data_IF_688941429893
#
_entry.id   IF_688941429893
#
_cell.length_a   1.000
_cell.length_b   1.000
_cell.length_c   1.000
_cell.angle_alpha   90.00
_cell.angle_beta   90.00
_cell.angle_gamma   90.00
#
_symmetry.space_group_name_H-M   'P 1'
#
loop_
_entity.id
_entity.type
_entity.pdbx_description
1 polymer ?
#
# COMPACT_ATOMS: atom_id res chain seq x y z
N UNK A 1 21.32 31.06 28.26
CA UNK A 1 20.75 29.64 28.63
C UNK A 1 19.48 29.74 27.98
N UNK A 2 18.55 29.98 28.16
CA UNK A 2 17.35 30.05 27.32
C UNK A 2 17.05 29.73 25.84
N UNK A 3 17.92 30.71 25.16
CA UNK A 3 18.28 30.99 23.73
C UNK A 3 18.98 29.68 23.37
N UNK A 4 20.21 29.29 24.12
CA UNK A 4 20.12 27.98 23.47
C UNK A 4 19.31 27.04 23.97
N UNK A 5 18.83 26.80 24.82
CA UNK A 5 17.90 25.53 25.53
C UNK A 5 16.67 25.84 23.80
N UNK A 6 15.91 26.35 23.48
CA UNK A 6 15.16 26.59 22.78
C UNK A 6 15.77 26.36 21.20
N UNK A 7 17.21 27.05 21.19
CA UNK A 7 17.79 26.55 19.92
C UNK A 7 18.13 24.76 20.24
N UNK A 8 18.41 24.25 20.88
CA UNK A 8 18.27 23.24 21.16
C UNK A 8 17.39 22.47 21.01
N UNK A 9 16.17 22.44 21.62
CA UNK A 9 15.18 21.82 21.11
C UNK A 9 14.47 21.93 19.75
N UNK A 10 14.67 23.08 19.68
CA UNK A 10 14.22 23.45 17.93
C UNK A 10 15.44 22.59 16.99
N UNK A 11 16.35 22.14 16.92
CA UNK A 11 17.51 21.68 16.16
C UNK A 11 16.81 19.67 16.80
N UNK A 12 16.49 19.69 17.86
CA UNK A 12 15.81 18.20 18.16
C UNK A 12 14.48 17.99 17.04
N UNK A 13 13.88 18.70 16.65
CA UNK A 13 12.63 18.32 16.29
C UNK A 13 12.88 18.67 14.97
N UNK A 14 13.97 19.35 14.24
CA UNK A 14 14.10 19.99 13.05
C UNK A 14 14.70 18.59 12.04
N UNK A 15 15.21 17.93 12.49
CA UNK A 15 15.77 16.73 11.77
C UNK A 15 15.23 15.36 12.19
N UNK A 16 14.56 15.47 13.20
CA UNK A 16 14.26 14.27 14.28
C UNK A 16 13.40 12.86 12.70
N UNK A 17 14.06 11.74 12.69
CA UNK A 17 13.26 10.96 11.85
C UNK A 17 14.30 10.79 10.65
N UNK A 18 15.26 12.14 10.36
CA UNK A 18 16.22 11.86 9.12
C UNK A 18 17.35 10.71 9.58
N UNK A 19 17.38 9.87 8.68
CA UNK A 19 18.77 8.98 9.17
C UNK A 19 20.08 9.59 9.05
N UNK A 20 20.77 9.50 10.01
CA UNK A 20 22.30 10.03 10.46
C UNK A 20 21.86 11.49 10.71
N UNK A 21 20.50 12.36 11.25
CA UNK A 21 20.69 13.32 12.25
C UNK A 21 20.83 12.99 13.83
N UNK A 22 21.54 13.73 14.22
CA UNK A 22 22.05 13.72 15.11
C UNK A 22 20.74 13.22 16.94
N UNK A 23 19.39 13.63 16.66
CA UNK A 23 18.46 13.49 17.56
C UNK A 23 17.76 12.42 17.00
N UNK A 24 17.92 11.60 15.91
CA UNK A 24 17.70 10.54 15.63
C UNK A 24 18.62 9.49 16.08
N UNK A 25 19.64 9.54 16.24
CA UNK A 25 20.91 8.72 16.70
C UNK A 25 20.87 8.66 18.44
N UNK A 26 20.89 10.14 18.72
CA UNK A 26 20.58 9.94 19.82
C UNK A 26 19.49 9.34 20.57
N UNK A 27 18.15 8.85 19.68
CA UNK A 27 16.70 8.63 19.82
C UNK A 27 17.20 7.06 19.87
N UNK A 28 17.71 6.62 19.09
CA UNK A 28 18.20 4.82 18.78
C UNK A 28 18.94 4.52 19.84
N UNK A 29 20.01 5.37 20.40
CA UNK A 29 21.14 5.32 21.40
C UNK A 29 19.69 4.76 22.68
N UNK A 30 18.72 5.31 22.95
CA UNK A 30 18.10 5.34 24.24
C UNK A 30 17.01 4.08 23.64
N UNK A 31 16.98 3.36 22.49
CA UNK A 31 16.06 2.39 22.54
C UNK A 31 14.92 2.49 21.96
N UNK A 32 15.06 3.80 21.15
CA UNK A 32 14.19 4.03 20.00
C UNK A 32 14.09 2.83 19.00
N UNK A 33 13.04 2.04 18.60
CA UNK A 33 13.10 0.91 17.42
C UNK A 33 11.93 1.59 16.71
N UNK A 34 11.92 2.33 15.48
CA UNK A 34 10.62 2.82 14.62
C UNK A 34 10.42 1.33 13.90
N UNK A 35 8.72 1.27 14.36
CA UNK A 35 8.48 0.76 13.41
C UNK A 35 6.96 1.22 12.93
N UNK A 36 7.39 1.90 11.65
CA UNK A 36 6.37 2.62 10.68
C UNK A 36 5.68 2.29 10.29
N UNK A 37 5.51 0.47 10.12
CA UNK A 37 4.84 -0.41 9.58
C UNK A 37 3.38 -0.01 10.20
N UNK A 38 3.41 -0.04 11.89
CA UNK A 38 2.36 -0.36 12.55
C UNK A 38 2.27 0.89 14.04
N UNK A 39 1.53 2.31 13.43
CA UNK A 39 1.69 3.31 13.74
C UNK A 39 1.53 3.15 15.45
N UNK A 40 0.55 2.35 15.85
CA UNK A 40 -0.07 1.85 16.92
C UNK A 40 1.08 1.23 17.89
N UNK A 41 1.64 0.39 17.11
CA UNK A 41 2.45 -0.58 17.76
C UNK A 41 3.86 0.60 18.07
N UNK A 42 4.08 1.40 17.26
CA UNK A 42 5.18 2.19 17.02
C UNK A 42 5.00 3.86 18.55
N UNK A 43 3.36 4.08 18.41
CA UNK A 43 3.30 4.86 19.84
C UNK A 43 3.46 3.99 21.12
N UNK A 44 3.22 3.24 20.97
CA UNK A 44 3.21 2.28 22.12
C UNK A 44 4.25 1.90 22.84
N UNK A 45 5.53 1.61 21.60
CA UNK A 45 7.02 1.25 22.04
C UNK A 45 7.67 2.48 22.79
N UNK A 46 7.69 3.49 21.26
CA UNK A 46 8.64 4.67 21.29
C UNK A 46 7.53 5.86 21.91
N UNK A 47 6.52 5.91 21.88
CA UNK A 47 5.78 7.11 22.72
C UNK A 47 4.93 7.50 21.42
N UNK A 48 4.11 8.40 21.89
CA UNK A 48 3.52 8.95 20.60
C UNK A 48 4.37 10.13 19.92
N UNK A 49 4.61 11.23 21.31
CA UNK A 49 5.45 12.32 20.42
C UNK A 49 6.31 12.07 19.53
N UNK A 50 7.24 10.80 19.23
CA UNK A 50 8.66 9.86 18.63
C UNK A 50 7.73 9.94 17.49
N UNK A 51 6.62 9.21 17.49
CA UNK A 51 5.84 8.61 16.25
C UNK A 51 5.94 9.99 15.39
N UNK A 52 4.86 10.69 16.18
CA UNK A 52 4.49 12.02 15.79
C UNK A 52 5.65 13.05 14.76
N UNK A 53 6.72 13.16 15.41
CA UNK A 53 8.22 13.96 14.91
C UNK A 53 8.39 12.71 13.97
N UNK A 54 8.70 11.56 13.64
CA UNK A 54 9.26 10.79 12.54
C UNK A 54 7.90 11.06 11.44
N UNK A 55 7.52 11.14 11.47
CA UNK A 55 6.13 11.50 10.50
C UNK A 55 6.00 12.88 9.99
N UNK A 56 6.05 13.73 11.24
CA UNK A 56 5.80 14.69 10.64
C UNK A 56 7.08 15.94 9.57
N UNK A 57 8.36 15.04 9.10
CA UNK A 57 9.13 15.64 8.61
C UNK A 57 9.30 14.80 6.86
N UNK A 58 8.46 14.21 6.43
CA UNK A 58 8.54 13.47 5.28
C UNK A 58 8.50 14.30 4.26
N UNK A 59 9.59 13.91 3.31
CA UNK A 59 8.95 14.75 2.14
C UNK A 59 8.66 13.95 1.13
N UNK A 60 7.56 14.49 0.54
CA UNK A 60 7.31 13.54 -0.83
C UNK A 60 7.35 13.44 -2.09
N UNK A 61 8.20 14.41 -2.17
CA UNK A 61 8.84 14.39 -3.90
C UNK A 61 9.45 15.49 -3.55
N UNK A 62 10.20 16.05 -4.81
CA UNK A 62 10.97 17.45 -5.02
C UNK A 62 10.19 17.66 -6.36
N UNK A 63 9.88 18.83 -6.41
CA UNK A 63 8.98 19.92 -6.85
C UNK A 63 9.99 19.74 -8.48
N UNK A 64 9.05 19.06 -9.53
CA UNK A 64 9.75 18.65 -10.84
C UNK A 64 10.50 20.36 -11.13
N UNK A 65 11.04 20.11 -12.38
CA UNK A 65 11.53 21.17 -13.09
C UNK A 65 10.08 21.87 -14.09
N UNK A 66 9.56 23.36 -14.66
CA UNK A 66 8.92 23.62 -15.11
C UNK A 66 7.24 23.03 -14.55
N UNK A 67 7.05 23.13 -13.00
CA UNK A 67 5.95 22.54 -12.84
C UNK A 67 5.16 23.83 -12.10
N UNK A 68 4.19 23.60 -13.41
CA UNK A 68 3.29 24.82 -13.22
C UNK A 68 2.39 24.39 -13.54
N UNK A 69 0.58 25.11 -13.54
CA UNK A 69 -0.44 25.16 -13.75
C UNK A 69 -1.12 24.37 -15.10
N UNK A 70 -0.20 25.53 -16.01
CA UNK A 70 0.08 25.24 -17.82
C UNK A 70 0.31 23.77 -17.85
N UNK A 71 1.30 23.53 -17.09
CA UNK A 71 2.08 22.89 -17.69
C UNK A 71 1.86 21.49 -17.12
N UNK A 72 0.84 21.33 -15.73
CA UNK A 72 -0.01 20.27 -15.61
C UNK A 72 -1.29 19.80 -16.44
N UNK A 73 -1.93 21.09 -17.05
CA UNK A 73 -2.99 21.10 -17.77
C UNK A 73 -2.49 20.70 -19.23
N UNK A 74 -1.64 21.17 -19.77
CA UNK A 74 -0.95 20.67 -20.98
C UNK A 74 -0.95 18.91 -20.82
N UNK A 75 -0.15 18.47 -19.94
CA UNK A 75 0.06 17.45 -19.47
C UNK A 75 -1.48 16.52 -19.50
N UNK A 76 -2.18 16.93 -19.08
CA UNK A 76 -3.72 16.23 -18.30
C UNK A 76 -4.60 16.26 -19.62
N UNK A 77 -4.42 17.33 -20.72
CA UNK A 77 -5.47 17.26 -22.20
C UNK A 77 -4.33 16.26 -23.14
N UNK A 78 -2.85 16.16 -23.32
CA UNK A 78 -2.22 15.51 -23.56
C UNK A 78 -2.78 13.53 -23.46
N UNK A 79 -2.87 13.35 -22.43
CA UNK A 79 -3.44 11.61 -21.92
C UNK A 79 -4.93 11.68 -22.08
N UNK A 80 -5.89 12.70 -21.82
CA UNK A 80 -7.01 12.71 -21.92
C UNK A 80 -7.49 12.38 -23.78
N UNK A 81 -6.94 13.02 -24.66
CA UNK A 81 -6.53 12.89 -26.07
C UNK A 81 -6.55 11.37 -26.04
N UNK A 82 -5.16 10.66 -26.02
CA UNK A 82 -4.68 9.63 -25.97
C UNK A 82 -5.77 8.70 -25.33
N UNK A 83 -6.26 8.49 -24.20
CA UNK A 83 -7.34 7.97 -23.38
C UNK A 83 -8.38 7.89 -24.46
N UNK A 84 -8.81 9.00 -25.25
CA UNK A 84 -9.73 8.94 -26.14
C UNK A 84 -9.85 7.95 -27.62
N UNK A 85 -8.33 8.45 -27.87
CA UNK A 85 -7.91 7.27 -28.73
C UNK A 85 -8.19 5.78 -28.94
N UNK A 86 -7.56 5.07 -27.44
CA UNK A 86 -7.53 3.90 -26.56
C UNK A 86 -9.31 3.48 -26.77
N UNK A 87 -9.59 4.08 -26.02
CA UNK A 87 -11.29 4.01 -26.06
C UNK A 87 -11.77 3.89 -27.20
N UNK A 88 -11.46 4.42 -28.94
CA UNK A 88 -12.43 3.76 -29.89
C UNK A 88 -12.40 2.20 -30.40
N UNK A 89 -11.24 1.57 -29.92
CA UNK A 89 -11.21 0.59 -29.94
C UNK A 89 -10.98 -0.86 -29.09
N UNK A 90 -11.69 0.03 -27.51
CA UNK A 90 -12.20 -1.04 -26.81
C UNK A 90 -13.70 -1.17 -27.54
N UNK A 91 -14.13 -2.12 -26.99
CA UNK A 91 -15.68 -2.86 -27.36
C UNK A 91 -16.74 -3.19 -25.99
N UNK A 92 -16.04 -3.38 -24.73
CA UNK A 92 -16.54 -3.65 -23.85
C UNK A 92 -16.14 -2.33 -22.13
N UNK A 93 -17.19 -2.42 -21.49
CA UNK A 93 -16.91 -1.60 -20.21
C UNK A 93 -16.49 -2.42 -19.11
N UNK A 94 -15.56 -1.56 -18.58
CA UNK A 94 -14.76 -2.40 -17.25
C UNK A 94 -15.85 -3.10 -16.46
N UNK A 95 -16.90 -1.83 -16.03
CA UNK A 95 -18.44 -2.16 -15.45
C UNK A 95 -19.30 -3.23 -15.87
N UNK A 96 -18.79 -3.95 -16.57
CA UNK A 96 -19.84 -5.13 -16.79
C UNK A 96 -19.43 -6.49 -16.28
N UNK A 97 -17.83 -6.31 -15.58
CA UNK A 97 -17.51 -7.66 -15.39
C UNK A 97 -17.14 -7.39 -13.71
N UNK A 98 -17.20 -8.78 -12.95
CA UNK A 98 -16.78 -8.23 -11.54
C UNK A 98 -15.28 -8.54 -11.97
N UNK A 99 -14.14 -7.33 -11.03
CA UNK A 99 -12.74 -7.90 -10.72
C UNK A 99 -12.72 -8.32 -10.11
N UNK A 100 -11.77 -9.25 -9.34
CA UNK A 100 -10.89 -9.52 -8.37
C UNK A 100 -9.40 -9.17 -8.29
N UNK A 101 -9.42 -8.40 -8.00
CA UNK A 101 -7.73 -7.90 -7.31
C UNK A 101 -7.41 -8.95 -6.35
N UNK A 102 -6.29 -9.70 -6.45
CA UNK A 102 -5.73 -10.70 -5.72
C UNK A 102 -4.14 -10.41 -5.39
N UNK A 103 -3.87 -9.64 -4.33
CA UNK A 103 -2.27 -9.60 -3.82
C UNK A 103 -1.69 -10.38 -2.72
N UNK A 104 -1.00 -11.48 -3.43
CA UNK A 104 -0.17 -12.25 -2.28
C UNK A 104 1.18 -12.01 -2.62
N UNK A 105 2.04 -11.30 -1.78
CA UNK A 105 3.17 -10.39 -1.95
C UNK A 105 4.07 -11.18 -1.89
N UNK A 106 3.91 -11.88 -1.06
CA UNK A 106 5.11 -13.49 -0.41
C UNK A 106 5.12 -14.26 -1.27
N UNK A 107 4.18 -14.19 -2.30
CA UNK A 107 3.58 -15.64 -3.19
C UNK A 107 4.88 -15.45 -4.74
N UNK A 108 6.01 -16.46 -4.71
CA UNK A 108 6.75 -16.88 -5.58
C UNK A 108 7.12 -18.31 -5.89
N UNK A 109 7.57 -18.63 -7.24
CA UNK A 109 8.04 -19.83 -7.72
C UNK A 109 9.37 -20.60 -6.96
N UNK A 110 9.30 -20.98 -6.36
CA UNK A 110 10.10 -21.96 -5.42
C UNK A 110 10.71 -22.91 -5.79
N UNK A 111 10.73 -22.95 -7.49
CA UNK A 111 11.58 -23.72 -8.22
C UNK A 111 12.86 -22.69 -9.24
N UNK A 112 12.36 -21.69 -8.71
CA UNK A 112 13.74 -20.18 -9.27
C UNK A 112 14.66 -20.11 -8.17
N UNK A 113 14.43 -20.79 -7.03
CA UNK A 113 15.43 -20.44 -6.36
C UNK A 113 16.92 -21.11 -6.48
N UNK A 114 17.86 -20.47 -6.61
CA UNK A 114 18.98 -21.02 -7.04
C UNK A 114 19.96 -22.23 -5.99
N UNK A 115 20.03 -23.43 -6.19
CA UNK A 115 20.01 -24.59 -5.38
C UNK A 115 19.13 -25.22 -4.79
N UNK A 116 17.82 -24.88 -5.23
CA UNK A 116 16.60 -25.90 -4.61
C UNK A 116 16.72 -26.61 -6.01
N UNK A 117 15.74 -27.88 -5.19
CA UNK A 117 15.51 -28.75 -6.49
C UNK A 117 14.48 -29.26 -5.79
N UNK A 118 13.30 -29.77 -6.13
CA UNK A 118 12.13 -30.44 -5.49
C UNK A 118 11.77 -32.05 -5.94
N UNK A 119 11.35 -32.32 -5.58
CA UNK A 119 11.07 -34.17 -5.78
C UNK A 119 9.40 -34.31 -6.64
N UNK A 120 8.68 -32.79 -6.47
CA UNK A 120 7.47 -32.91 -7.21
C UNK A 120 7.30 -31.21 -7.73
N UNK A 121 6.36 -31.07 -8.28
CA UNK A 121 6.17 -29.58 -8.81
C UNK A 121 5.35 -29.12 -7.51
N UNK A 122 6.02 -28.12 -6.92
CA UNK A 122 5.21 -27.12 -5.62
C UNK A 122 4.38 -26.59 -5.75
N UNK A 123 3.90 -26.28 -7.22
CA UNK A 123 2.97 -25.08 -7.95
C UNK A 123 1.93 -25.79 -8.76
N UNK A 124 1.72 -26.80 -8.99
CA UNK A 124 1.10 -27.56 -10.26
C UNK A 124 -0.03 -27.05 -10.71
N UNK A 125 -0.67 -26.76 -9.92
CA UNK A 125 -2.02 -25.27 -10.55
C UNK A 125 -2.29 -24.69 -10.94
N UNK A 126 -0.77 -23.47 -10.32
CA UNK A 126 -0.57 -22.53 -10.69
C UNK A 126 -0.11 -22.41 -12.16
N UNK A 127 0.98 -23.59 -12.45
CA UNK A 127 1.55 -23.71 -13.79
C UNK A 127 0.54 -23.67 -14.72
N UNK A 128 -0.34 -24.78 -14.49
CA UNK A 128 -1.75 -25.26 -15.39
C UNK A 128 -2.34 -23.95 -16.12
N UNK A 129 -2.65 -22.51 -14.94
CA UNK A 129 -3.12 -21.82 -14.65
C UNK A 129 -2.83 -20.65 -15.84
N UNK A 130 -1.38 -20.70 -15.81
CA UNK A 130 -0.35 -20.15 -15.90
C UNK A 130 -0.71 -20.14 -18.05
N UNK A 131 -0.40 -21.41 -18.41
CA UNK A 131 -0.67 -22.17 -19.69
C UNK A 131 -1.91 -21.52 -20.48
N UNK A 132 -2.93 -21.42 -19.70
CA UNK A 132 -4.57 -20.87 -20.33
C UNK A 132 -4.90 -19.51 -20.05
N UNK A 133 -4.24 -18.93 -19.25
CA UNK A 133 -4.28 -17.44 -18.68
C UNK A 133 -3.38 -16.28 -19.33
N UNK A 134 -3.24 -14.79 -19.05
CA UNK A 134 -2.31 -14.38 -19.53
C UNK A 134 -1.63 -14.13 -18.52
N UNK A 135 -0.29 -14.60 -18.37
CA UNK A 135 0.83 -14.81 -17.82
C UNK A 135 1.91 -14.11 -17.53
N UNK A 136 3.48 -13.68 -16.42
CA UNK A 136 4.66 -13.34 -16.74
C UNK A 136 4.88 -13.07 -15.54
N UNK A 137 6.21 -12.62 -15.35
CA UNK A 137 6.92 -12.30 -14.17
C UNK A 137 6.56 -10.51 -13.97
N UNK A 138 6.54 -10.36 -12.96
CA UNK A 138 6.38 -8.66 -12.34
C UNK A 138 7.89 -8.47 -11.43
N UNK A 139 8.12 -7.97 -11.48
CA UNK A 139 9.33 -6.94 -10.64
C UNK A 139 8.14 -6.34 -9.38
N UNK A 140 8.79 -7.09 -8.27
CA UNK A 140 8.07 -6.29 -7.35
C UNK A 140 8.93 -5.52 -6.51
N UNK A 141 8.57 -4.55 -6.05
CA UNK A 141 9.57 -3.25 -5.74
C UNK A 141 9.85 -3.33 -4.52
N UNK A 142 9.31 -4.32 -3.45
CA UNK A 142 8.86 -4.42 -2.04
C UNK A 142 10.14 -5.63 -1.62
N UNK A 143 11.25 -5.00 -1.07
CA UNK A 143 12.55 -5.54 -0.34
C UNK A 143 12.18 -6.15 1.07
N UNK A 144 11.85 -7.53 1.15
CA UNK A 144 11.98 -8.07 2.70
C UNK A 144 10.65 -7.09 3.03
N UNK A 145 9.96 -7.11 2.60
CA UNK A 145 8.25 -6.37 3.27
C UNK A 145 8.17 -5.39 2.51
N UNK A 146 7.12 -4.42 2.91
CA UNK A 146 6.41 -3.40 2.44
C UNK A 146 5.13 -3.14 1.82
N UNK A 147 4.54 -4.92 1.79
CA UNK A 147 3.09 -4.11 1.26
C UNK A 147 2.26 -4.19 0.82
N UNK A 148 2.04 -2.92 1.74
CA UNK A 148 1.54 -1.52 2.12
C UNK A 148 1.38 -0.93 0.42
N UNK A 149 2.98 -0.72 -0.09
CA UNK A 149 3.55 -0.11 -1.20
C UNK A 149 3.65 -0.61 -2.26
N UNK A 150 3.29 -2.05 -2.00
CA UNK A 150 3.00 -2.98 -3.58
C UNK A 150 1.31 -2.41 -3.39
N UNK A 151 0.40 -2.83 -2.45
CA UNK A 151 -0.70 -2.21 -2.28
C UNK A 151 -0.84 -1.09 -2.80
N UNK A 152 -0.20 -0.16 -2.84
CA UNK A 152 -0.40 1.24 -3.15
C UNK A 152 -0.61 1.51 -4.44
N UNK A 153 0.89 0.87 -5.08
CA UNK A 153 1.60 0.48 -6.11
C UNK A 153 0.38 0.16 -7.40
N UNK A 154 -0.49 -0.72 -6.77
CA UNK A 154 -1.38 -1.42 -7.93
C UNK A 154 -2.79 -0.45 -7.96
N UNK A 155 -3.26 -0.09 -6.68
CA UNK A 155 -4.69 0.38 -6.44
C UNK A 155 -4.19 2.31 -7.01
N UNK A 156 -2.94 2.62 -7.31
CA UNK A 156 -2.88 4.23 -7.56
C UNK A 156 -2.32 4.05 -9.03
N UNK A 157 -1.44 2.73 -9.57
CA UNK A 157 -0.46 3.28 -10.82
C UNK A 157 0.62 3.78 -10.41
N UNK A 158 0.68 4.34 -9.55
CA UNK A 158 1.97 5.25 -8.84
C UNK A 158 3.15 4.38 -8.71
N UNK A 159 4.15 4.88 -8.72
CA UNK A 159 5.33 3.97 -8.51
C UNK A 159 6.02 4.78 -7.58
N UNK A 160 6.61 3.97 -6.33
CA UNK A 160 7.48 4.85 -5.27
C UNK A 160 8.51 5.12 -5.59
N UNK A 161 9.00 4.62 -6.44
CA UNK A 161 10.29 5.41 -7.69
C UNK A 161 10.32 6.93 -7.65
N UNK A 162 9.51 7.24 -7.75
CA UNK A 162 8.79 8.54 -8.36
C UNK A 162 8.61 9.82 -6.59
N UNK A 163 8.81 8.96 -5.47
CA UNK A 163 9.06 9.98 -4.43
C UNK A 163 10.09 10.37 -3.81
N UNK A 164 10.54 10.70 -2.47
CA UNK A 164 11.81 10.73 -2.35
C UNK A 164 12.07 9.39 -1.21
N UNK A 165 13.15 9.18 -1.15
CA UNK A 165 13.72 8.36 -0.66
C UNK A 165 13.11 8.33 1.37
N UNK A 166 12.76 9.83 1.71
CA UNK A 166 11.92 9.26 3.18
C UNK A 166 10.90 9.38 3.07
N UNK A 167 9.97 8.76 1.80
CA UNK A 167 9.08 8.57 1.59
C UNK A 167 8.81 6.73 1.86
N UNK A 168 9.12 6.13 3.00
CA UNK A 168 9.05 5.02 2.76
C UNK A 168 7.80 4.01 2.82
N UNK A 169 6.48 4.72 3.69
CA UNK A 169 5.28 3.65 3.54
C UNK A 169 4.42 4.85 2.90
N UNK A 170 3.74 4.87 1.80
CA UNK A 170 2.98 5.53 1.45
C UNK A 170 1.45 5.87 2.07
N UNK A 171 1.18 4.61 2.89
CA UNK A 171 0.26 4.39 3.27
C UNK A 171 0.10 5.47 4.87
N UNK A 172 1.34 5.29 5.41
CA UNK A 172 1.24 5.73 6.90
C UNK A 172 1.76 7.31 6.36
N UNK A 173 2.90 7.67 5.68
CA UNK A 173 3.26 8.74 5.36
C UNK A 173 2.88 9.86 4.14
N UNK A 174 2.14 9.81 2.85
CA UNK A 174 1.23 9.99 1.92
C UNK A 174 0.07 9.86 2.04
N UNK A 175 -0.62 8.97 2.32
CA UNK A 175 -2.34 8.77 2.02
C UNK A 175 -3.08 9.84 3.24
N UNK A 176 -2.56 9.69 3.84
CA UNK A 176 -3.45 9.97 5.36
C UNK A 176 -3.51 11.96 4.88
N UNK A 177 -2.11 12.27 4.22
CA UNK A 177 -2.59 13.63 4.21
C UNK A 177 -3.00 14.10 2.92
N UNK A 178 -3.36 13.34 1.80
CA UNK A 178 -3.68 13.85 1.22
C UNK A 178 -5.37 14.31 0.96
N UNK A 179 -5.74 14.89 0.39
CA UNK A 179 -7.83 15.29 0.07
C UNK A 179 -8.38 14.06 -0.59
N UNK A 180 -7.36 13.91 -1.53
CA UNK A 180 -7.92 12.76 -2.66
C UNK A 180 -6.59 12.18 -3.15
N UNK A 181 -7.02 10.86 -3.49
CA UNK A 181 -5.53 9.85 -3.77
C UNK A 181 -6.23 8.98 -4.97
N UNK A 182 -6.08 9.12 -6.29
CA UNK A 182 -6.22 8.59 -7.50
C UNK A 182 -6.26 7.24 -7.52
N UNK A 183 -7.02 6.45 -7.28
CA UNK A 183 -6.77 4.79 -7.96
C UNK A 183 -8.21 4.22 -8.62
N UNK A 184 -7.80 3.26 -9.13
CA UNK A 184 -8.74 2.02 -9.86
C UNK A 184 -9.93 2.35 -9.48
N UNK A 185 -10.56 1.98 -7.87
CA UNK A 185 -11.84 2.47 -6.98
C UNK A 185 -12.92 3.43 -7.56
N UNK A 186 -11.84 4.74 -7.68
CA UNK A 186 -12.27 5.89 -8.14
C UNK A 186 -12.80 6.04 -9.51
N UNK A 187 -12.06 5.64 -10.37
CA UNK A 187 -12.12 5.43 -12.03
C UNK A 187 -13.40 4.51 -12.21
N UNK A 188 -13.28 3.25 -11.21
CA UNK A 188 -14.45 2.43 -10.94
C UNK A 188 -15.68 3.14 -10.69
N UNK A 189 -15.62 3.95 -9.69
CA UNK A 189 -17.23 4.12 -8.94
C UNK A 189 -17.63 5.90 -10.25
N UNK A 190 -16.96 6.34 -10.52
CA UNK A 190 -17.10 6.96 -11.44
C UNK A 190 -17.58 6.75 -12.85
N UNK A 191 -16.85 5.32 -13.49
CA UNK A 191 -18.14 4.86 -14.69
C UNK A 191 -18.82 3.96 -14.25
N UNK A 192 -19.44 3.80 -12.72
CA UNK A 192 -20.57 3.27 -12.42
C UNK A 192 -21.87 4.10 -12.11
N UNK A 193 -21.71 5.39 -12.39
CA UNK A 193 -22.78 6.28 -11.79
C UNK A 193 -22.43 6.75 -10.70
N UNK A 194 -20.78 6.90 -9.90
CA UNK A 194 -20.56 7.31 -8.64
C UNK A 194 -20.76 6.39 -7.83
N UNK A 195 -21.56 5.49 -8.02
CA UNK A 195 -21.62 4.23 -7.03
C UNK A 195 -20.60 3.92 -6.51
N UNK A 196 -20.06 3.60 -5.37
CA UNK A 196 -19.56 2.82 -4.87
C UNK A 196 -19.22 1.32 -5.03
N UNK A 197 -19.05 0.37 -5.71
CA UNK A 197 -19.06 -0.47 -5.88
C UNK A 197 -17.93 -1.90 -5.61
N UNK A 198 -16.85 -1.08 -5.07
CA UNK A 198 -15.43 -2.00 -4.74
C UNK A 198 -15.67 -2.32 -2.95
N UNK A 199 -15.32 -3.25 -2.42
CA UNK A 199 -15.10 -4.01 -1.64
C UNK A 199 -13.48 -4.36 -1.29
N UNK A 200 -13.20 -4.65 -0.02
CA UNK A 200 -11.91 -4.82 0.32
C UNK A 200 -11.71 -5.68 1.32
N UNK A 201 -10.60 -6.36 1.47
CA UNK A 201 -11.07 -7.91 2.45
C UNK A 201 -9.24 -7.98 2.45
N UNK A 202 -9.37 -8.28 4.17
CA UNK A 202 -7.59 -8.30 4.78
C UNK A 202 -7.52 -9.21 5.54
N UNK A 203 -6.88 -10.35 5.43
CA UNK A 203 -6.85 -11.31 6.47
C UNK A 203 -5.54 -10.97 7.48
N UNK A 204 -5.85 -9.61 8.15
CA UNK A 204 -5.21 -9.40 8.96
C UNK A 204 -5.58 -8.24 10.09
N UNK A 205 -5.40 -7.58 11.14
CA UNK A 205 -6.41 -6.23 11.41
C UNK A 205 -6.52 -5.01 10.49
N UNK A 206 -7.58 -4.26 10.63
CA UNK A 206 -7.87 -3.37 9.86
C UNK A 206 -6.92 -2.25 10.13
N UNK A 207 -6.23 -1.78 10.92
CA UNK A 207 -5.69 -0.60 11.30
C UNK A 207 -3.81 -0.68 10.77
N UNK A 208 -3.54 -1.81 10.69
CA UNK A 208 -2.27 -2.19 9.83
C UNK A 208 -2.20 -1.16 8.83
N UNK A 209 -0.82 -0.46 8.61
CA UNK A 209 -0.61 0.68 7.84
C UNK A 209 -1.67 1.37 7.55
N UNK A 210 -2.66 1.63 8.26
CA UNK A 210 -3.82 2.55 8.25
C UNK A 210 -4.98 2.41 7.53
N UNK A 211 -4.58 1.06 7.11
CA UNK A 211 -6.03 0.79 6.04
C UNK A 211 -7.67 0.71 6.25
N UNK A 212 -7.82 0.95 7.34
CA UNK A 212 -8.62 1.10 7.92
C UNK A 212 -9.19 2.97 7.43
N UNK A 213 -8.21 3.57 7.29
CA UNK A 213 -8.19 5.42 7.26
C UNK A 213 -7.95 5.45 5.52
N UNK A 214 -6.93 4.61 5.00
CA UNK A 214 -6.91 4.72 3.76
C UNK A 214 -8.05 4.45 2.45
N UNK A 215 -8.25 3.10 3.16
CA UNK A 215 -9.29 2.56 1.79
C UNK A 215 -10.56 3.50 2.09
N UNK A 216 -11.15 4.18 3.41
CA UNK A 216 -11.81 5.09 3.10
C UNK A 216 -12.07 5.82 2.16
N UNK A 217 -10.81 6.38 2.07
CA UNK A 217 -10.02 7.80 1.00
C UNK A 217 -9.57 7.00 -0.46
N UNK A 218 -9.36 5.99 -0.24
CA UNK A 218 -9.55 4.76 -1.73
C UNK A 218 -10.80 4.90 -1.88
N UNK A 219 -12.46 4.89 -1.73
CA UNK A 219 -13.84 5.13 -1.84
C UNK A 219 -13.95 3.47 -1.97
N UNK A 220 -13.53 2.89 -1.18
CA UNK A 220 -13.88 1.21 -0.86
C UNK A 220 -15.43 1.40 -0.27
N UNK A 221 -16.40 0.68 -0.80
CA UNK A 221 -17.89 0.94 0.08
C UNK A 221 -17.81 -0.19 1.70
N UNK A 222 -16.86 -0.88 1.60
CA UNK A 222 -16.74 -1.48 3.01
C UNK A 222 -15.44 -2.44 2.77
N UNK A 223 -14.99 -2.34 4.02
CA UNK A 223 -13.77 -3.11 4.23
C UNK A 223 -13.63 -4.53 5.42
N UNK A 224 -13.70 -5.38 5.25
CA UNK A 224 -13.86 -7.10 5.63
C UNK A 224 -12.20 -6.67 6.10
N UNK A 225 -11.89 -7.29 7.29
CA UNK A 225 -10.78 -7.25 8.07
C UNK A 225 -10.79 -8.22 9.48
N UNK A 226 -9.87 -8.96 10.17
CA UNK A 226 -9.96 -10.10 11.14
C UNK A 226 -10.79 -9.15 12.59
N UNK A 227 -10.50 -8.26 12.77
CA UNK A 227 -11.43 -7.20 13.56
C UNK A 227 -12.41 -6.10 12.94
N UNK A 228 -13.12 -5.77 14.21
CA UNK A 228 -14.20 -4.35 13.63
C UNK A 228 -14.96 -4.66 13.17
N UNK A 229 -15.87 -4.14 12.05
CA UNK A 229 -17.28 -4.02 11.52
C UNK A 229 -16.90 -3.71 10.06
N UNK A 230 -17.13 -4.00 9.53
CA UNK A 230 -17.94 -5.47 9.16
C UNK A 230 -16.69 -6.66 9.59
N UNK A 231 -16.47 -7.66 9.64
CA UNK A 231 -15.59 -8.31 9.96
C UNK A 231 -15.87 -10.05 9.23
N UNK A 232 -14.21 -10.54 9.12
CA UNK A 232 -14.30 -11.97 8.18
C UNK A 232 -14.78 -13.05 9.32
N UNK A 233 -15.39 -13.69 9.07
CA UNK A 233 -16.06 -14.74 10.60
C UNK A 233 -15.40 -16.38 9.91
N UNK A 234 -15.53 -16.10 8.86
CA UNK A 234 -14.81 -17.67 8.45
C UNK A 234 -13.04 -18.26 8.39
N UNK A 235 -12.32 -17.40 8.72
CA UNK A 235 -11.03 -17.39 9.31
C UNK A 235 -10.46 -18.69 9.94
N UNK A 236 -9.58 -19.30 9.78
CA UNK A 236 -8.82 -20.16 10.76
C UNK A 236 -7.56 -20.30 10.16
N UNK A 237 -6.49 -20.27 11.38
CA UNK A 237 -5.08 -20.68 11.39
C UNK A 237 -4.69 -22.21 10.80
N UNK A 238 -3.66 -22.02 10.15
CA UNK A 238 -2.79 -23.19 9.84
C UNK A 238 -2.46 -23.82 10.89
N UNK A 239 -3.00 -25.13 11.39
CA UNK A 239 -1.76 -26.03 12.25
C UNK A 239 -1.84 -24.91 13.52
N UNK A 240 -0.52 -24.54 14.17
CA UNK A 240 -0.15 -24.26 15.21
C UNK A 240 0.28 -22.74 14.46
N UNK A 241 0.09 -22.48 13.39
CA UNK A 241 0.27 -20.87 12.87
C UNK A 241 -0.27 -19.84 13.21
N UNK A 242 0.79 -18.68 13.96
CA UNK A 242 -0.25 -17.17 13.86
C UNK A 242 -1.36 -16.28 13.21
N UNK A 243 -0.68 -17.14 11.65
CA UNK A 243 -1.48 -16.33 10.46
C UNK A 243 -2.62 -17.35 10.09
N UNK A 244 -3.56 -17.03 9.56
CA UNK A 244 -4.78 -17.14 8.74
C UNK A 244 -4.60 -18.10 7.36
N UNK A 245 -4.90 -19.34 7.06
CA UNK A 245 -4.43 -19.59 6.12
C UNK A 245 -5.41 -19.24 4.90
N UNK A 246 -4.19 -19.01 3.89
CA UNK A 246 -4.85 -18.65 2.83
C UNK A 246 -6.19 -19.40 1.93
N UNK A 247 -6.78 -20.67 2.23
CA UNK A 247 -7.36 -21.19 1.92
C UNK A 247 -8.50 -20.93 2.62
N UNK A 248 -8.27 -20.67 3.77
CA UNK A 248 -9.77 -20.13 4.46
C UNK A 248 -9.99 -18.63 3.86
N UNK A 249 -9.10 -17.70 3.79
CA UNK A 249 -9.42 -16.23 3.28
C UNK A 249 -9.95 -16.38 2.26
N UNK A 250 -9.35 -17.35 0.94
CA UNK A 250 -9.97 -17.22 -0.31
C UNK A 250 -11.22 -17.55 -0.60
N UNK A 251 -12.00 -18.40 0.30
CA UNK A 251 -13.46 -19.20 0.94
C UNK A 251 -14.00 -17.75 1.07
N UNK A 252 -13.40 -17.13 2.02
CA UNK A 252 -14.23 -15.85 2.71
C UNK A 252 -13.87 -14.60 1.35
N UNK A 253 -13.44 -14.40 0.31
CA UNK A 253 -13.27 -13.81 -0.88
C UNK A 253 -14.69 -14.34 -1.79
N UNK A 254 -14.67 -16.14 -1.74
CA UNK A 254 -15.40 -16.37 -2.82
C UNK A 254 -17.26 -15.58 -2.34
N UNK A 255 -17.46 -15.98 -0.61
CA UNK A 255 -18.52 -15.82 -0.15
C UNK A 255 -18.94 -14.45 -0.35
N UNK A 256 -17.76 -13.36 -0.89
CA UNK A 256 -18.52 -12.22 -1.54
C UNK A 256 -18.68 -11.89 -2.66
N UNK A 257 -18.06 -12.13 -3.89
CA UNK A 257 -18.62 -12.32 -4.88
C UNK A 257 -19.53 -13.47 -5.84
N UNK A 258 -19.94 -14.88 -4.81
CA UNK A 258 -21.13 -15.49 -5.78
C UNK A 258 -22.24 -14.56 -4.29
#
# INVERSE_FOLDING_TARGET
AAVCSVALCFSFVWGFGNDGYWSTQFAQSMGDSPQIWNGLADSTSNGPVVNFLRLAHTKTMDKPEGYSQETMQAIAKKYAKQAQQINKTRNTNMTDNTVIMMLSETFSDPTRVPGVSFSEDPIPNIRQIKTQTTSGLMLSPGYGGGTANIEYQALTGLSMANYSPTLSIAYQQLVPSLKWAPTINQAWNAANGSKKASIALHAFNRNMYFRDLNYKKFQFSQFFATDGKPQLTGLHAIDSAWYVSDESFYSEVLKKVT
#
